data_IF_223295479188
#
_entry.id   IF_223295479188
#
_cell.length_a   1.000
_cell.length_b   1.000
_cell.length_c   1.000
_cell.angle_alpha   90.00
_cell.angle_beta   90.00
_cell.angle_gamma   90.00
#
_symmetry.space_group_name_H-M   'P 1'
#
loop_
_entity.id
_entity.type
_entity.pdbx_description
1 polymer ?
#
# COMPACT_ATOMS: atom_id res chain seq x y z
N UNK A 1 -11.86 -0.79 -31.87
CA UNK A 1 -11.92 -1.48 -30.79
C UNK A 1 -11.41 -0.47 -29.73
N UNK A 2 -12.30 -0.46 -29.03
CA UNK A 2 -12.29 0.19 -27.48
C UNK A 2 -11.45 -0.67 -26.37
N UNK A 3 -10.60 -0.97 -26.61
CA UNK A 3 -9.75 -1.29 -24.87
C UNK A 3 -10.17 -0.96 -24.14
N UNK A 4 -11.47 -0.60 -23.17
CA UNK A 4 -11.56 -0.10 -21.58
C UNK A 4 -9.83 -1.12 -20.82
N UNK A 5 -8.82 -0.83 -20.92
CA UNK A 5 -8.06 -1.22 -19.85
C UNK A 5 -8.15 -0.79 -18.62
N UNK A 6 -9.13 -1.30 -17.77
CA UNK A 6 -9.09 -1.14 -16.43
C UNK A 6 -8.14 -1.36 -15.78
N UNK A 7 -7.21 0.11 -15.83
CA UNK A 7 -5.76 0.01 -14.74
C UNK A 7 -6.58 0.32 -13.31
N UNK A 8 -6.79 -0.92 -12.50
CA UNK A 8 -6.73 -1.20 -11.41
C UNK A 8 -6.11 -0.10 -10.63
N UNK A 9 -5.77 0.44 -9.23
CA UNK A 9 -5.17 0.70 -8.40
C UNK A 9 -4.25 -0.16 -7.78
N UNK A 10 -4.65 -1.29 -8.39
CA UNK A 10 -4.42 -2.87 -8.14
C UNK A 10 -3.69 -3.55 -9.00
N UNK A 11 -2.91 -2.75 -10.23
CA UNK A 11 -2.35 -3.17 -11.31
C UNK A 11 -3.27 -3.82 -12.60
N UNK A 12 -3.16 -5.28 -13.09
CA UNK A 12 -3.55 -6.15 -13.87
C UNK A 12 -4.67 -7.03 -13.65
N UNK A 13 -5.70 -6.62 -13.49
CA UNK A 13 -6.85 -7.63 -12.61
C UNK A 13 -6.92 -8.74 -13.19
N UNK A 14 -5.96 -9.19 -14.53
CA UNK A 14 -6.35 -10.35 -14.41
C UNK A 14 -4.99 -11.66 -13.87
N UNK A 15 -4.26 -10.77 -13.10
CA UNK A 15 -2.67 -11.79 -12.51
C UNK A 15 -3.36 -11.47 -11.08
N UNK A 16 -3.92 -10.90 -10.56
CA UNK A 16 -4.97 -10.68 -9.07
C UNK A 16 -6.33 -11.83 -9.25
N UNK A 17 -6.10 -12.28 -8.00
CA UNK A 17 -7.16 -13.10 -7.41
C UNK A 17 -8.49 -12.58 -7.59
N UNK A 18 -9.78 -13.19 -7.86
CA UNK A 18 -11.24 -12.32 -7.97
C UNK A 18 -11.65 -12.16 -6.49
N UNK A 19 -11.01 -13.00 -5.24
CA UNK A 19 -10.74 -12.16 -3.97
C UNK A 19 -10.46 -11.20 -3.76
N UNK A 20 -9.57 -10.91 -4.22
CA UNK A 20 -8.47 -9.17 -3.84
C UNK A 20 -9.17 -8.30 -4.68
N UNK A 21 -9.39 -8.28 -6.37
CA UNK A 21 -10.60 -7.72 -7.03
C UNK A 21 -11.67 -7.09 -6.45
N UNK A 22 -12.84 -8.06 -5.95
CA UNK A 22 -14.18 -8.03 -5.36
C UNK A 22 -13.58 -7.11 -3.61
N UNK A 23 -12.81 -6.96 -3.19
CA UNK A 23 -12.61 -7.05 -2.25
C UNK A 23 -12.32 -5.04 -2.40
N UNK A 24 -11.54 -4.81 -2.85
CA UNK A 24 -11.38 -4.04 -3.26
C UNK A 24 -12.61 -2.87 -3.93
N UNK A 25 -13.30 -3.68 -4.84
CA UNK A 25 -14.76 -3.15 -5.99
C UNK A 25 -15.44 -3.88 -5.54
N UNK A 26 -16.56 -2.66 -4.32
CA UNK A 26 -18.14 -3.27 -4.73
C UNK A 26 -18.72 -3.01 -5.81
N UNK A 27 -19.81 -3.13 -5.94
CA UNK A 27 -20.73 -2.78 -6.55
C UNK A 27 -21.30 -1.28 -6.02
N UNK A 28 -21.27 -0.80 -4.53
CA UNK A 28 -21.32 0.47 -4.74
C UNK A 28 -20.00 1.52 -4.99
N UNK A 29 -18.72 0.92 -5.15
CA UNK A 29 -18.07 1.75 -5.54
C UNK A 29 -18.23 2.39 -7.24
N UNK A 30 -19.03 2.06 -7.76
CA UNK A 30 -19.29 1.92 -9.11
C UNK A 30 -20.66 2.32 -9.11
N UNK A 31 -21.66 2.71 -7.86
CA UNK A 31 -22.91 2.92 -8.43
C UNK A 31 -23.10 4.61 -7.71
N UNK A 32 -22.16 4.70 -6.37
CA UNK A 32 -22.61 5.84 -6.24
C UNK A 32 -21.30 6.57 -6.29
N UNK A 33 -21.83 8.33 -6.04
CA UNK A 33 -20.45 9.31 -5.90
C UNK A 33 -19.35 8.98 -5.16
N UNK A 34 -18.44 9.59 -5.61
CA UNK A 34 -16.75 9.47 -4.65
C UNK A 34 -17.72 10.22 -3.64
N UNK A 35 -16.52 9.98 -2.65
CA UNK A 35 -16.07 10.53 -1.60
C UNK A 35 -14.93 11.59 -1.51
N UNK A 36 -14.93 12.44 -0.80
CA UNK A 36 -13.56 13.25 -0.79
C UNK A 36 -13.38 13.77 0.47
N UNK A 37 -12.32 14.08 1.13
CA UNK A 37 -12.09 15.70 2.08
C UNK A 37 -12.96 16.87 1.03
N UNK A 38 -13.46 17.56 1.93
CA UNK A 38 -13.42 18.87 1.59
C UNK A 38 -12.08 19.62 1.07
N UNK A 39 -10.59 19.47 1.04
CA UNK A 39 -9.88 20.00 0.70
C UNK A 39 -9.04 19.34 -0.42
N UNK A 40 -9.84 18.03 -0.70
CA UNK A 40 -9.09 17.10 -1.61
C UNK A 40 -7.98 15.85 -1.11
N UNK A 41 -7.36 16.58 0.59
CA UNK A 41 -6.55 15.65 0.80
C UNK A 41 -6.31 14.94 1.93
N UNK A 42 -5.91 13.18 1.69
CA UNK A 42 -6.78 12.35 2.99
C UNK A 42 -5.68 12.62 4.02
N UNK A 43 -4.99 13.17 4.07
CA UNK A 43 -3.89 13.61 5.11
C UNK A 43 -4.44 14.21 6.30
N UNK A 44 -5.68 14.72 6.14
CA UNK A 44 -6.49 15.50 7.63
C UNK A 44 -7.13 14.39 8.18
N UNK A 45 -7.62 13.23 7.87
CA UNK A 45 -8.01 12.25 8.18
C UNK A 45 -7.07 11.24 9.11
N UNK A 46 -5.38 11.26 8.94
CA UNK A 46 -4.67 10.16 10.14
C UNK A 46 -4.51 11.68 10.93
N UNK A 47 -4.13 13.48 10.42
CA UNK A 47 -4.02 14.34 11.47
C UNK A 47 -4.79 14.77 12.63
N UNK A 48 -6.41 14.06 12.17
CA UNK A 48 -7.20 14.35 12.99
C UNK A 48 -7.30 13.21 14.29
N UNK A 49 -6.89 11.39 13.72
CA UNK A 49 -6.94 10.68 14.18
C UNK A 49 -5.45 10.41 15.32
N UNK A 50 -4.78 11.54 14.56
CA UNK A 50 -3.29 11.95 16.05
C UNK A 50 -3.46 12.68 16.47
N UNK A 51 -4.35 13.16 16.97
CA UNK A 51 -5.14 14.63 17.74
C UNK A 51 -6.04 13.75 18.72
N UNK A 52 -6.66 12.86 18.14
CA UNK A 52 -7.60 11.99 18.77
C UNK A 52 -6.71 10.81 19.54
N UNK A 53 -6.05 10.59 19.12
CA UNK A 53 -4.97 9.74 20.69
C UNK A 53 -3.89 10.12 21.26
N UNK A 54 -5.16 11.73 21.64
CA UNK A 54 -3.37 12.29 22.34
C UNK A 54 -1.85 12.65 21.64
N UNK A 55 -1.83 12.92 20.53
CA UNK A 55 -0.59 12.92 20.02
C UNK A 55 0.76 12.06 20.34
N UNK A 56 1.42 13.17 20.28
CA UNK A 56 3.13 12.70 20.68
C UNK A 56 2.97 11.97 22.28
N UNK A 57 1.69 11.78 23.19
CA UNK A 57 1.98 11.16 24.53
C UNK A 57 1.82 9.58 23.84
N UNK A 58 0.98 9.54 23.00
CA UNK A 58 0.85 8.22 22.65
C UNK A 58 1.53 7.43 21.70
N UNK A 59 1.43 8.60 20.44
CA UNK A 59 1.99 8.39 19.08
C UNK A 59 3.16 8.83 18.58
N UNK A 60 4.42 8.18 18.73
CA UNK A 60 5.86 8.26 18.28
C UNK A 60 6.35 8.32 17.18
N UNK A 61 6.45 9.92 16.42
CA UNK A 61 7.03 9.65 15.24
C UNK A 61 8.97 9.93 15.39
N UNK A 62 8.72 9.88 13.91
CA UNK A 62 10.73 10.10 14.34
C UNK A 62 10.93 9.09 15.02
N UNK A 63 10.54 7.63 15.46
CA UNK A 63 10.56 6.34 16.17
C UNK A 63 11.25 5.15 15.63
N UNK A 64 11.78 4.78 15.51
CA UNK A 64 12.07 3.57 15.28
C UNK A 64 12.50 2.12 16.40
N UNK A 65 11.79 1.39 15.91
CA UNK A 65 11.77 -0.16 16.57
C UNK A 65 13.16 -0.91 16.13
N UNK A 66 13.77 -0.86 17.71
CA UNK A 66 15.05 -1.78 17.05
C UNK A 66 15.12 -3.07 17.46
N UNK A 67 14.25 -3.50 18.07
CA UNK A 67 13.90 -5.05 18.48
C UNK A 67 12.34 -5.17 19.28
N UNK A 68 11.72 -5.89 19.33
CA UNK A 68 10.76 -6.34 19.93
C UNK A 68 10.60 -7.89 19.72
N UNK A 69 10.65 -8.76 21.49
CA UNK A 69 10.94 -9.89 21.75
C UNK A 69 8.99 -9.92 22.66
N UNK A 70 8.62 -11.30 22.71
CA UNK A 70 7.47 -11.43 22.95
C UNK A 70 7.69 -13.18 23.69
N UNK A 71 6.99 -13.28 24.63
CA UNK A 71 7.12 -14.09 25.69
C UNK A 71 5.76 -14.17 26.09
N UNK A 72 5.68 -15.60 27.57
CA UNK A 72 4.32 -15.07 27.48
C UNK A 72 3.92 -14.52 28.96
N UNK A 73 4.81 -13.61 29.38
CA UNK A 73 4.75 -12.18 30.41
C UNK A 73 4.04 -11.03 29.07
N UNK A 74 4.26 -11.20 28.18
CA UNK A 74 4.06 -9.70 27.54
C UNK A 74 5.08 -9.72 26.02
N UNK A 75 5.29 -8.16 25.89
CA UNK A 75 5.74 -7.53 24.87
C UNK A 75 7.00 -6.78 25.52
N UNK A 76 8.10 -6.73 24.78
CA UNK A 76 8.77 -5.78 25.12
C UNK A 76 9.76 -5.37 23.83
N UNK A 77 9.51 -4.00 23.49
CA UNK A 77 9.82 -2.99 22.77
C UNK A 77 11.09 -1.94 22.94
N UNK A 78 12.26 -2.11 22.30
CA UNK A 78 13.25 -1.39 22.32
C UNK A 78 12.81 -0.08 21.12
N UNK A 79 12.55 1.21 21.53
CA UNK A 79 12.32 2.55 20.42
C UNK A 79 13.19 3.29 20.58
N UNK A 80 13.96 3.38 19.72
CA UNK A 80 14.66 4.60 19.49
C UNK A 80 14.45 6.26 19.18
N UNK A 81 14.29 7.27 19.55
CA UNK A 81 13.40 8.27 19.16
C UNK A 81 14.62 9.28 19.63
N UNK A 82 14.23 10.46 18.55
CA UNK A 82 15.11 11.87 18.95
C UNK A 82 15.40 11.77 20.23
N UNK A 83 14.63 11.64 21.38
CA UNK A 83 15.03 12.44 22.61
C UNK A 83 15.38 11.05 23.15
N UNK A 84 16.30 10.30 22.70
CA UNK A 84 17.06 8.63 23.05
C UNK A 84 15.92 7.51 23.10
N UNK A 85 16.98 6.48 23.49
CA UNK A 85 15.95 5.23 23.47
C UNK A 85 15.19 4.77 24.53
N UNK A 86 13.87 4.01 24.74
CA UNK A 86 13.13 4.28 25.67
C UNK A 86 12.73 2.91 25.03
N UNK A 87 12.60 1.60 26.44
CA UNK A 87 11.90 0.89 26.49
C UNK A 87 10.48 0.61 26.66
N UNK A 88 9.66 -0.36 25.99
CA UNK A 88 8.09 -0.49 25.97
C UNK A 88 7.70 -1.87 26.79
N UNK A 89 6.98 -1.85 27.48
CA UNK A 89 6.60 -2.88 27.80
C UNK A 89 5.23 -3.32 27.83
N UNK A 90 4.34 -4.27 26.90
CA UNK A 90 2.54 -4.02 26.96
C UNK A 90 2.32 -5.80 27.10
N UNK A 91 1.24 -5.84 27.22
CA UNK A 91 0.09 -7.00 27.03
C UNK A 91 0.42 -8.14 25.99
N UNK A 92 0.02 -7.20 24.80
CA UNK A 92 -0.28 -7.30 23.56
C UNK A 92 0.56 -6.40 22.40
N UNK A 93 0.72 -7.20 21.26
CA UNK A 93 1.28 -6.39 20.28
C UNK A 93 0.50 -6.57 18.97
N UNK A 94 0.33 -5.02 18.29
CA UNK A 94 -0.71 -5.17 17.12
C UNK A 94 0.59 -4.55 16.39
N UNK A 95 0.63 -5.29 15.12
CA UNK A 95 1.35 -5.19 13.78
C UNK A 95 0.76 -4.48 12.38
N UNK A 96 0.48 -2.94 12.81
CA UNK A 96 -0.12 -2.53 11.55
C UNK A 96 0.84 -2.08 10.23
N UNK A 97 1.86 -2.08 10.10
CA UNK A 97 2.90 -2.33 9.15
C UNK A 97 2.78 -3.47 7.78
N UNK A 98 3.42 -3.68 6.98
CA UNK A 98 3.54 -4.30 6.00
C UNK A 98 4.16 -5.59 6.50
N UNK A 99 3.07 -7.05 6.76
CA UNK A 99 3.57 -8.27 7.24
C UNK A 99 4.71 -8.90 7.00
N UNK A 100 5.76 -8.25 5.41
CA UNK A 100 6.59 -9.14 4.91
C UNK A 100 7.52 -9.82 5.97
N UNK A 101 8.59 -10.94 5.71
CA UNK A 101 9.47 -11.37 6.84
C UNK A 101 10.71 -10.40 6.50
N UNK A 102 11.12 -10.14 5.33
CA UNK A 102 12.30 -9.18 5.24
C UNK A 102 11.92 -7.63 6.24
N UNK A 103 10.10 -7.43 5.74
CA UNK A 103 10.63 -5.95 6.84
C UNK A 103 10.42 -6.54 8.14
N UNK A 104 9.76 -7.08 8.39
CA UNK A 104 9.77 -7.30 10.12
C UNK A 104 11.26 -8.05 11.11
N UNK A 105 11.43 -8.99 10.22
CA UNK A 105 12.36 -10.01 10.59
C UNK A 105 13.80 -9.04 11.23
N UNK A 106 14.03 -7.62 10.57
CA UNK A 106 15.05 -6.91 11.48
C UNK A 106 15.03 -6.80 12.87
N UNK A 107 13.67 -6.70 13.42
CA UNK A 107 13.45 -5.89 14.86
C UNK A 107 12.80 -6.69 15.35
N UNK A 108 11.59 -7.92 14.95
CA UNK A 108 10.79 -8.98 15.81
C UNK A 108 11.67 -10.26 15.53
N UNK A 109 10.96 -10.66 16.75
CA UNK A 109 11.14 -12.14 17.08
C UNK A 109 10.56 -13.36 16.23
N UNK A 110 10.54 -13.31 14.59
CA UNK A 110 9.71 -14.02 14.10
C UNK A 110 9.74 -15.17 14.08
N UNK A 111 9.11 -15.98 14.47
CA UNK A 111 8.84 -17.80 14.66
C UNK A 111 9.12 -18.33 13.39
N UNK A 112 9.26 -19.92 13.37
CA UNK A 112 9.15 -20.78 11.94
C UNK A 112 8.11 -20.21 11.57
N UNK A 113 6.87 -20.60 12.07
CA UNK A 113 5.96 -20.96 11.68
C UNK A 113 5.31 -19.53 10.96
N UNK A 114 5.78 -17.76 11.74
CA UNK A 114 5.29 -16.73 11.09
C UNK A 114 6.17 -16.46 9.52
N UNK A 115 7.37 -16.48 9.80
CA UNK A 115 8.62 -16.76 8.93
C UNK A 115 7.45 -17.49 7.46
N UNK A 116 7.11 -18.59 7.54
CA UNK A 116 6.46 -19.34 6.67
C UNK A 116 5.52 -18.97 6.04
N UNK A 117 4.59 -18.26 6.79
CA UNK A 117 3.67 -17.70 5.86
C UNK A 117 4.11 -16.14 5.85
N UNK A 118 4.83 -15.11 6.24
CA UNK A 118 5.04 -13.97 5.61
C UNK A 118 6.15 -13.89 4.66
N UNK A 119 6.71 -14.93 4.28
CA UNK A 119 7.42 -15.27 3.27
C UNK A 119 6.88 -15.46 1.81
N UNK A 120 5.56 -15.73 2.27
CA UNK A 120 4.55 -16.09 0.80
C UNK A 120 3.96 -14.78 0.54
N UNK A 121 4.05 -13.91 0.79
CA UNK A 121 3.75 -12.64 0.24
C UNK A 121 4.35 -11.75 -1.17
N UNK A 122 3.07 -11.36 -2.01
CA UNK A 122 3.30 -11.05 -3.19
C UNK A 122 2.97 -9.78 -2.96
N UNK A 123 3.55 -8.49 -3.72
CA UNK A 123 3.54 -7.25 -3.95
C UNK A 123 3.07 -6.26 -5.57
N UNK A 124 2.52 -5.72 -5.80
CA UNK A 124 2.87 -4.43 -7.04
C UNK A 124 3.82 -4.10 -6.80
N UNK A 125 4.23 -3.49 -8.01
CA UNK A 125 5.64 -2.24 -7.68
C UNK A 125 5.05 -1.42 -8.33
N UNK A 126 4.66 -0.05 -7.95
CA UNK A 126 3.97 0.92 -8.00
C UNK A 126 4.78 2.54 -7.49
N UNK A 127 4.48 3.55 -9.24
CA UNK A 127 5.32 4.26 -8.85
C UNK A 127 4.36 5.52 -9.22
N UNK A 128 4.71 6.91 -8.44
CA UNK A 128 3.70 8.01 -8.45
C UNK A 128 4.53 9.14 -8.42
N UNK A 129 3.85 10.33 -9.33
CA UNK A 129 4.30 11.45 -9.61
C UNK A 129 3.47 12.64 -9.57
N UNK A 130 3.96 14.08 -9.40
CA UNK A 130 3.09 15.07 -10.28
C UNK A 130 3.45 15.14 -11.52
N UNK A 131 2.17 15.46 -12.79
CA UNK A 131 2.90 16.04 -13.71
C UNK A 131 2.59 17.33 -13.62
N UNK A 132 3.18 18.04 -14.53
CA UNK A 132 3.86 19.73 -14.75
C UNK A 132 2.96 19.61 -16.32
N UNK A 133 2.71 20.69 -16.79
CA UNK A 133 3.02 21.49 -18.01
C UNK A 133 1.97 20.28 -19.31
N UNK A 134 1.08 19.74 -18.22
CA UNK A 134 -0.24 19.06 -18.97
C UNK A 134 -1.42 19.22 -19.55
N UNK A 135 -1.88 20.99 -19.32
CA UNK A 135 -2.95 21.66 -19.78
C UNK A 135 -3.59 21.70 -18.61
N UNK A 136 -4.53 22.59 -18.28
CA UNK A 136 -5.57 22.37 -17.37
C UNK A 136 -6.73 21.92 -16.90
N UNK A 137 -6.90 20.86 -17.79
CA UNK A 137 -7.99 19.56 -18.21
C UNK A 137 -7.62 18.13 -19.17
N UNK A 138 -6.22 17.70 -17.72
CA UNK A 138 -6.12 16.23 -18.11
C UNK A 138 -7.12 15.70 -17.53
N UNK A 139 -8.24 16.14 -16.74
CA UNK A 139 -9.21 15.45 -16.60
C UNK A 139 -9.41 13.96 -16.10
N UNK A 140 -8.04 13.34 -16.11
CA UNK A 140 -8.28 11.73 -15.81
C UNK A 140 -7.39 11.74 -14.51
N UNK A 141 -8.45 12.09 -13.32
CA UNK A 141 -8.56 11.22 -12.27
C UNK A 141 -9.28 10.03 -12.94
N UNK A 142 -8.71 8.58 -12.48
CA UNK A 142 -9.51 7.37 -12.93
C UNK A 142 -11.11 7.49 -12.52
N UNK A 143 -11.71 8.73 -12.31
CA UNK A 143 -13.11 8.79 -11.82
C UNK A 143 -14.19 9.89 -12.40
N UNK A 144 -13.92 10.12 -13.93
CA UNK A 144 -14.26 10.61 -14.53
C UNK A 144 -14.47 12.68 -14.52
N UNK A 145 -13.93 12.99 -13.47
CA UNK A 145 -14.28 14.30 -13.23
C UNK A 145 -13.43 15.33 -13.46
N UNK A 146 -13.79 16.54 -14.35
CA UNK A 146 -12.63 17.70 -14.43
C UNK A 146 -11.96 17.96 -13.01
N UNK A 147 -10.95 17.36 -12.63
CA UNK A 147 -10.12 18.23 -11.83
C UNK A 147 -8.87 18.89 -12.56
N UNK A 148 -9.02 20.26 -12.29
CA UNK A 148 -8.09 21.06 -12.53
C UNK A 148 -7.13 21.14 -12.24
N UNK A 149 -6.77 20.32 -11.21
CA UNK A 149 -4.96 20.18 -10.42
C UNK A 149 -4.82 18.70 -10.22
N UNK A 150 -5.78 17.76 -10.19
CA UNK A 150 -5.17 16.58 -10.35
C UNK A 150 -4.09 16.02 -11.23
N UNK A 151 -3.29 16.23 -10.99
CA UNK A 151 -1.88 16.23 -11.53
C UNK A 151 -1.34 14.54 -10.98
N UNK A 152 -1.47 13.90 -10.28
CA UNK A 152 -0.89 12.93 -9.31
C UNK A 152 -1.16 11.67 -10.67
N UNK A 153 -0.25 10.96 -11.32
CA UNK A 153 -0.20 9.73 -12.03
C UNK A 153 0.36 8.64 -11.05
N UNK A 154 -0.02 7.45 -11.44
CA UNK A 154 0.10 6.33 -11.01
C UNK A 154 0.63 5.45 -12.26
N UNK A 155 1.36 4.27 -11.87
CA UNK A 155 2.22 3.71 -13.28
C UNK A 155 2.32 2.25 -12.05
N UNK A 156 2.03 1.03 -12.18
CA UNK A 156 1.82 0.14 -11.43
C UNK A 156 2.28 -1.12 -12.42
N UNK A 157 2.58 -2.28 -12.13
CA UNK A 157 3.57 -3.64 -12.78
C UNK A 157 3.55 -4.63 -11.24
N UNK A 158 3.26 -5.58 -11.96
CA UNK A 158 3.43 -7.02 -11.61
C UNK A 158 4.77 -7.25 -11.14
N UNK A 159 6.02 -6.67 -12.23
CA UNK A 159 7.32 -6.94 -12.41
C UNK A 159 7.79 -5.38 -11.67
N UNK A 160 9.29 -5.41 -11.21
CA UNK A 160 9.83 -4.33 -11.07
C UNK A 160 10.43 -3.68 -12.26
N UNK A 161 10.27 -2.49 -11.98
CA UNK A 161 10.97 -1.62 -13.25
C UNK A 161 11.81 -0.70 -12.83
N UNK A 162 13.25 -0.19 -13.56
CA UNK A 162 13.73 1.27 -13.15
C UNK A 162 13.07 2.37 -13.31
N UNK A 163 13.54 3.22 -12.24
CA UNK A 163 12.63 4.41 -12.45
C UNK A 163 12.74 5.38 -13.14
N UNK A 164 13.73 5.00 -14.32
CA UNK A 164 14.10 5.18 -16.04
C UNK A 164 12.47 4.86 -16.43
N UNK A 165 12.21 3.60 -16.64
CA UNK A 165 11.37 3.02 -17.47
C UNK A 165 9.86 3.64 -16.85
N UNK A 166 9.81 3.55 -15.12
CA UNK A 166 8.61 4.42 -15.11
C UNK A 166 8.43 5.38 -15.38
N UNK A 167 9.50 6.37 -15.46
CA UNK A 167 9.34 8.46 -15.55
C UNK A 167 8.84 8.00 -17.12
N UNK A 168 9.69 6.74 -17.86
CA UNK A 168 9.13 7.29 -19.23
C UNK A 168 7.87 6.70 -19.80
N UNK A 169 7.32 5.93 -19.19
CA UNK A 169 6.12 5.19 -19.31
C UNK A 169 4.79 6.19 -18.76
N UNK A 170 4.93 6.84 -17.51
CA UNK A 170 4.49 8.01 -16.94
C UNK A 170 4.32 9.10 -17.87
N UNK A 171 5.40 9.31 -18.46
CA UNK A 171 5.21 10.61 -19.72
C UNK A 171 5.01 9.76 -20.89
N UNK A 172 4.81 8.69 -21.45
CA UNK A 172 4.33 8.22 -22.65
C UNK A 172 2.59 8.16 -22.36
N UNK A 173 2.02 7.96 -21.24
CA UNK A 173 0.48 7.92 -20.54
C UNK A 173 0.11 9.25 -20.89
N UNK A 174 1.14 10.16 -20.47
CA UNK A 174 0.33 11.37 -20.23
C UNK A 174 -0.31 11.94 -21.82
N UNK A 175 1.15 11.75 -22.52
CA UNK A 175 1.23 12.12 -24.28
C UNK A 175 -0.06 11.45 -24.76
N UNK A 176 -0.30 10.28 -24.63
CA UNK A 176 -1.44 9.22 -24.96
C UNK A 176 -2.63 9.76 -24.60
N UNK A 177 -2.77 10.09 -23.39
CA UNK A 177 -4.29 10.59 -22.82
C UNK A 177 -4.55 12.26 -23.61
N UNK A 178 -3.22 13.27 -23.63
CA UNK A 178 -3.52 14.25 -24.38
C UNK A 178 -4.37 14.41 -25.35
N UNK A 179 -3.40 13.46 -26.31
CA UNK A 179 -3.95 13.10 -27.63
C UNK A 179 -5.40 12.20 -27.98
N UNK A 180 -5.80 11.52 -26.93
CA UNK A 180 -7.28 10.86 -27.06
C UNK A 180 -8.34 12.31 -26.25
N UNK A 181 -7.73 12.99 -25.52
CA UNK A 181 -9.03 13.71 -25.00
C UNK A 181 -8.76 14.93 -26.03
N UNK A 182 -8.30 15.12 -26.97
CA UNK A 182 -7.90 16.28 -27.71
C UNK A 182 -6.75 17.93 -26.68
N UNK A 183 -6.25 17.15 -25.62
CA UNK A 183 -5.74 18.28 -24.90
C UNK A 183 -4.64 18.71 -24.95
N UNK A 184 -4.19 20.03 -25.15
CA UNK A 184 -2.66 20.18 -25.68
C UNK A 184 -1.83 20.85 -24.43
N UNK A 185 -0.73 20.67 -24.14
CA UNK A 185 -0.23 21.06 -23.29
C UNK A 185 0.10 22.93 -23.80
N UNK A 186 0.39 23.75 -22.61
CA UNK A 186 0.09 24.89 -23.02
C UNK A 186 1.84 25.55 -23.81
N UNK A 187 1.57 26.56 -24.69
CA UNK A 187 2.37 26.50 -26.01
C UNK A 187 3.62 26.43 -25.60
N UNK A 188 4.63 25.84 -26.20
CA UNK A 188 5.80 25.79 -25.97
C UNK A 188 6.31 24.57 -24.27
N UNK A 189 5.60 24.77 -23.76
CA UNK A 189 5.46 23.32 -22.42
C UNK A 189 5.03 22.00 -22.46
N UNK A 190 5.76 20.76 -22.00
CA UNK A 190 5.73 19.37 -22.15
C UNK A 190 5.02 18.93 -20.82
N UNK A 191 4.59 18.11 -20.43
CA UNK A 191 4.44 17.37 -19.23
C UNK A 191 6.30 16.68 -18.85
N UNK A 192 5.85 17.16 -17.62
CA UNK A 192 7.23 17.00 -17.07
C UNK A 192 6.88 16.36 -15.56
N UNK A 193 7.94 15.42 -14.97
CA UNK A 193 7.45 14.63 -14.11
C UNK A 193 8.00 15.60 -12.98
N UNK A 194 7.14 16.23 -12.08
CA UNK A 194 7.68 16.79 -10.34
C UNK A 194 7.74 15.07 -10.00
N UNK A 195 8.54 14.90 -8.30
CA UNK A 195 8.35 14.48 -7.18
C UNK A 195 8.12 12.73 -7.60
N UNK A 196 8.75 12.26 -8.23
CA UNK A 196 8.66 11.02 -8.49
C UNK A 196 8.60 9.83 -7.49
N UNK A 197 8.10 9.09 -7.28
CA UNK A 197 8.53 8.13 -5.94
C UNK A 197 8.00 6.66 -5.96
N UNK A 198 8.57 6.06 -5.29
CA UNK A 198 7.94 4.10 -5.36
C UNK A 198 7.69 4.24 -3.88
N UNK A 199 6.31 3.54 -4.36
CA UNK A 199 5.52 3.05 -3.35
C UNK A 199 5.41 1.48 -3.33
N UNK A 200 6.77 1.16 -4.06
CA UNK A 200 6.34 -0.66 -3.84
C UNK A 200 7.27 -0.35 -2.35
N UNK A 201 6.56 -1.91 -1.67
CA UNK A 201 5.83 -3.11 -2.53
C UNK A 201 4.15 -2.68 -1.80
N UNK A 202 3.27 -1.90 -3.24
CA UNK A 202 2.20 -1.96 -3.21
C UNK A 202 0.74 -3.13 -3.26
N UNK A 203 -0.14 -2.82 -2.75
CA UNK A 203 -1.09 -3.74 -2.81
C UNK A 203 -0.45 -5.57 -1.94
N UNK A 204 0.06 -5.56 -1.01
CA UNK A 204 0.66 -6.92 -0.58
C UNK A 204 -0.55 -8.16 -0.55
N UNK A 205 -0.79 -8.88 -0.95
CA UNK A 205 -1.54 -10.31 -1.25
C UNK A 205 -0.93 -11.24 -1.17
N UNK A 206 -1.43 -12.72 -1.28
CA UNK A 206 -1.08 -13.73 -1.27
C UNK A 206 -1.27 -14.28 -3.23
N UNK A 207 -0.35 -14.87 -3.50
CA UNK A 207 -0.71 -15.41 -4.49
C UNK A 207 -1.50 -16.88 -4.25
N UNK A 208 -1.96 -17.50 -5.68
CA UNK A 208 -2.90 -17.88 -5.83
C UNK A 208 -2.53 -20.02 -5.30
N UNK A 209 -1.59 -19.91 -5.68
CA UNK A 209 -1.04 -20.83 -5.18
C UNK A 209 -1.17 -21.23 -3.35
N UNK A 210 -0.28 -20.65 -3.14
CA UNK A 210 -0.81 -20.12 -1.62
C UNK A 210 -1.92 -20.36 -1.15
N UNK A 211 -3.01 -19.37 -1.80
CA UNK A 211 -4.18 -19.13 -1.13
C UNK A 211 -5.03 -20.33 -1.73
N UNK A 212 -4.70 -21.36 -2.28
CA UNK A 212 -5.12 -22.89 -2.16
C UNK A 212 -4.76 -23.95 -1.20
N UNK A 213 -3.14 -23.36 -0.96
CA UNK A 213 -2.61 -23.83 0.19
C UNK A 213 -3.10 -23.86 1.40
N UNK A 214 -3.98 -23.02 1.99
CA UNK A 214 -4.63 -22.54 3.44
C UNK A 214 -3.33 -20.86 3.73
N UNK A 215 -3.36 -20.77 2.77
CA UNK A 215 -2.38 -19.16 3.36
C UNK A 215 -3.34 -18.27 4.24
N UNK A 216 -4.31 -18.15 4.25
CA UNK A 216 -5.25 -17.53 5.03
C UNK A 216 -6.21 -17.88 6.33
N UNK A 217 -6.02 -19.41 5.89
CA UNK A 217 -6.20 -20.49 7.36
C UNK A 217 -4.74 -20.57 8.09
N UNK A 218 -3.77 -20.07 7.88
CA UNK A 218 -2.37 -20.00 8.58
C UNK A 218 -2.27 -19.04 9.43
N UNK A 219 -2.62 -17.67 8.38
CA UNK A 219 -2.81 -16.32 8.65
C UNK A 219 -3.38 -15.88 9.81
N UNK A 220 -4.30 -16.66 9.65
CA UNK A 220 -5.20 -16.54 10.85
C UNK A 220 -5.69 -17.42 12.12
N UNK A 221 -4.42 -18.34 12.31
CA UNK A 221 -4.63 -19.26 13.35
C UNK A 221 -3.14 -18.24 13.98
N UNK A 222 -2.47 -17.64 13.57
CA UNK A 222 -1.25 -16.60 13.98
C UNK A 222 -2.20 -15.53 15.01
N UNK A 223 -3.04 -15.18 14.99
CA UNK A 223 -3.52 -14.12 15.79
C UNK A 223 -3.51 -14.52 16.96
N UNK A 224 -3.48 -13.96 17.84
CA UNK A 224 -3.09 -14.25 19.57
C UNK A 224 -2.32 -15.39 19.82
N UNK A 225 -1.51 -15.48 19.06
CA UNK A 225 -0.45 -16.68 19.37
C UNK A 225 0.83 -16.56 19.14
N UNK A 226 1.59 -16.24 20.94
CA UNK A 226 3.09 -16.67 20.82
C UNK A 226 3.63 -17.83 20.95
N UNK A 227 2.63 -18.81 19.77
CA UNK A 227 3.77 -20.34 19.74
C UNK A 227 3.71 -20.76 18.63
N UNK A 228 3.96 -21.30 18.74
CA UNK A 228 4.54 -21.78 17.15
C UNK A 228 3.36 -23.26 16.67
N UNK A 229 2.56 -22.92 15.89
CA UNK A 229 1.36 -24.03 15.61
C UNK A 229 2.18 -25.52 15.04
N UNK A 230 2.13 -26.32 16.14
CA UNK A 230 2.34 -27.59 15.60
C UNK A 230 1.26 -27.97 14.81
N UNK A 231 1.48 -29.24 14.27
CA UNK A 231 0.86 -29.50 13.31
C UNK A 231 -0.60 -29.66 14.13
N UNK A 232 -1.98 -30.01 13.61
CA UNK A 232 -3.34 -30.33 14.12
C UNK A 232 -3.01 -31.39 14.89
N UNK A 233 -3.95 -31.78 15.86
CA UNK A 233 -3.91 -33.28 16.43
C UNK A 233 -5.41 -34.02 15.79
N UNK A 234 -4.79 -34.48 15.43
CA UNK A 234 -6.16 -35.57 14.69
C UNK A 234 -7.18 -35.43 15.65
N UNK A 235 -8.39 -35.10 15.20
CA UNK A 235 -9.19 -35.09 16.36
C UNK A 235 -9.87 -36.40 16.56
N UNK A 236 -9.85 -36.73 18.20
CA UNK A 236 -10.79 -37.58 19.14
C UNK A 236 -12.33 -37.88 18.53
#
# INVERSE_FOLDING_TARGET
MAYEVFYVQAGNALELLTLNVMKYYSTLEFTTDRLYTVNRGNQIIYNTAHKKLNGSDNVFLESSIKSITRNDDGVVAVVERPCGTQTIRAKKLVIAIRPRYVDMAPFLDVKPNEEKITKQFSNIHTWTCILNGTGETLGISQSGISDVEARAFWWSTDAEITKEKAASSLLRTAYFVQGASNVTSPTGERPTINNLKQHTPYLLHAPREAVANGFYKGMNAMRGSTTPIGPARPGN
#
